data_IF_782242236706
#
_entry.id   IF_782242236706
#
_cell.length_a   1.000
_cell.length_b   1.000
_cell.length_c   1.000
_cell.angle_alpha   90.00
_cell.angle_beta   90.00
_cell.angle_gamma   90.00
#
_symmetry.space_group_name_H-M   'P 1'
#
loop_
_entity.id
_entity.type
_entity.pdbx_description
1 polymer ?
#
# COMPACT_ATOMS: atom_id res chain seq x y z
N UNK A 1 -38.30 -12.10 29.07
CA UNK A 1 -37.07 -13.28 28.76
C UNK A 1 -36.54 -12.16 28.11
N UNK A 2 -35.36 -11.81 28.47
CA UNK A 2 -34.28 -11.27 27.33
C UNK A 2 -33.10 -11.71 26.89
N UNK A 3 -32.89 -11.62 26.11
CA UNK A 3 -32.00 -13.22 25.33
C UNK A 3 -30.50 -11.88 25.62
N UNK A 4 -30.13 -12.92 26.52
CA UNK A 4 -28.31 -12.49 26.41
C UNK A 4 -27.86 -12.80 24.81
N UNK A 5 -27.69 -11.73 24.00
CA UNK A 5 -26.85 -11.52 22.88
C UNK A 5 -25.29 -12.15 23.33
N UNK A 6 -24.67 -13.64 23.47
CA UNK A 6 -23.17 -13.67 23.63
C UNK A 6 -22.97 -13.31 22.80
N UNK A 7 -21.59 -12.34 23.22
CA UNK A 7 -20.81 -11.73 22.21
C UNK A 7 -19.91 -11.98 21.91
N UNK A 8 -19.74 -12.77 20.74
CA UNK A 8 -19.11 -13.95 19.87
C UNK A 8 -17.67 -13.87 19.84
N UNK A 9 -17.01 -14.66 21.39
CA UNK A 9 -15.51 -15.07 21.54
C UNK A 9 -15.06 -14.70 20.07
N UNK A 10 -14.30 -13.18 19.80
CA UNK A 10 -12.93 -13.42 18.85
C UNK A 10 -11.97 -13.66 19.40
N UNK A 11 -11.20 -14.86 18.94
CA UNK A 11 -9.96 -14.87 19.53
C UNK A 11 -9.14 -14.34 18.94
N UNK A 12 -8.38 -13.96 17.89
CA UNK A 12 -7.26 -13.69 16.67
C UNK A 12 -7.91 -12.25 15.86
N UNK A 13 -7.54 -11.24 16.13
CA UNK A 13 -7.37 -10.57 15.23
C UNK A 13 -6.37 -10.19 13.78
N UNK A 14 -6.20 -10.56 12.85
CA UNK A 14 -5.27 -10.31 11.65
C UNK A 14 -5.61 -9.10 11.08
N UNK A 15 -4.59 -8.01 10.56
CA UNK A 15 -4.87 -6.52 10.36
C UNK A 15 -3.69 -6.68 8.88
N UNK A 16 -4.84 -5.98 8.25
CA UNK A 16 -3.68 -5.88 7.04
C UNK A 16 -2.55 -4.51 6.80
N UNK A 17 -1.66 -3.87 6.49
CA UNK A 17 -0.66 -3.08 6.99
C UNK A 17 -1.10 -2.16 5.90
N UNK A 18 -1.48 -2.34 4.73
CA UNK A 18 -2.56 -1.16 3.64
C UNK A 18 -3.29 -0.64 4.00
N UNK A 19 -3.57 0.22 4.46
CA UNK A 19 -4.98 1.17 3.73
C UNK A 19 -5.89 0.42 5.55
N UNK A 20 -5.35 -0.14 5.79
CA UNK A 20 -5.58 -0.45 7.64
C UNK A 20 -4.18 -0.30 8.59
N UNK A 21 -3.32 -0.37 8.67
CA UNK A 21 -2.64 0.35 9.46
C UNK A 21 -1.63 1.29 8.97
N UNK A 22 -1.53 1.67 7.82
CA UNK A 22 -1.10 2.58 6.94
C UNK A 22 -1.18 2.89 6.22
N UNK A 23 -0.74 3.91 5.59
CA UNK A 23 -1.63 4.47 4.44
C UNK A 23 -0.38 4.94 3.46
N UNK A 24 -0.25 4.59 2.20
CA UNK A 24 1.00 5.14 1.18
C UNK A 24 0.68 6.16 0.49
N UNK A 25 1.10 7.14 0.56
CA UNK A 25 0.50 8.29 -0.78
C UNK A 25 1.44 7.88 -1.98
N UNK A 26 1.41 6.78 -2.69
CA UNK A 26 2.06 6.32 -3.90
C UNK A 26 2.42 7.18 -4.77
N UNK A 27 1.63 8.29 -5.32
CA UNK A 27 1.48 9.35 -6.30
C UNK A 27 2.80 10.44 -5.23
N UNK A 28 2.24 10.85 -4.06
CA UNK A 28 3.03 12.05 -3.75
C UNK A 28 4.71 11.27 -3.53
N UNK A 29 4.86 9.94 -3.38
CA UNK A 29 6.40 9.27 -3.68
C UNK A 29 6.76 9.31 -4.66
N UNK A 30 5.98 8.98 -5.94
CA UNK A 30 6.19 8.90 -7.18
C UNK A 30 7.06 10.67 -7.44
N UNK A 31 6.43 11.76 -7.03
CA UNK A 31 6.42 13.01 -7.46
C UNK A 31 7.90 13.36 -6.84
N UNK A 32 7.83 12.91 -5.52
CA UNK A 32 9.31 13.20 -4.87
C UNK A 32 10.36 12.46 -5.42
N UNK A 33 10.54 11.25 -6.36
CA UNK A 33 11.23 10.66 -7.22
C UNK A 33 11.62 11.06 -8.34
N UNK A 34 10.60 11.73 -8.63
CA UNK A 34 10.77 12.13 -10.50
C UNK A 34 10.64 13.39 -10.67
N UNK A 35 10.59 14.47 -9.70
CA UNK A 35 10.30 15.96 -9.65
C UNK A 35 9.47 16.58 -11.11
N UNK A 36 8.74 15.63 -11.52
CA UNK A 36 7.34 16.11 -12.55
C UNK A 36 6.19 15.53 -12.52
N UNK A 37 4.92 15.93 -12.57
CA UNK A 37 3.79 15.12 -12.55
C UNK A 37 3.76 14.04 -13.89
N UNK A 38 3.49 14.12 -14.85
CA UNK A 38 4.26 13.14 -15.86
C UNK A 38 4.71 11.70 -15.57
N UNK A 39 6.25 11.66 -15.68
CA UNK A 39 7.04 11.22 -15.04
C UNK A 39 6.40 10.02 -13.97
N UNK A 40 5.99 11.16 -12.39
CA UNK A 40 5.03 10.43 -11.58
C UNK A 40 3.86 9.68 -11.58
N UNK A 41 3.40 10.13 -12.53
CA UNK A 41 2.07 9.61 -13.21
C UNK A 41 2.44 8.13 -14.02
N UNK A 42 3.36 8.13 -14.69
CA UNK A 42 3.54 7.03 -15.33
C UNK A 42 4.71 5.71 -14.30
N UNK A 43 4.95 6.18 -13.71
CA UNK A 43 5.53 4.98 -12.53
C UNK A 43 4.46 5.22 -11.14
N UNK A 44 3.64 5.73 -11.24
CA UNK A 44 1.94 5.47 -9.89
C UNK A 44 1.12 4.53 -10.87
N UNK A 45 1.14 4.72 -12.08
CA UNK A 45 0.16 3.33 -12.88
C UNK A 45 0.60 2.71 -12.60
N UNK A 46 1.83 2.44 -13.50
CA UNK A 46 2.76 1.08 -13.97
C UNK A 46 3.26 0.27 -12.45
N UNK A 47 3.63 1.01 -11.66
CA UNK A 47 4.44 0.03 -10.32
C UNK A 47 3.04 -0.09 -9.72
N UNK A 48 1.78 0.90 -9.12
CA UNK A 48 1.71 0.91 -8.05
C UNK A 48 0.05 -0.09 -8.27
N UNK A 49 -0.60 0.13 -9.66
CA UNK A 49 -1.63 -0.42 -9.83
C UNK A 49 -1.52 -1.00 -11.34
N UNK A 50 -0.69 -1.27 -12.26
CA UNK A 50 -0.28 -2.21 -13.11
C UNK A 50 0.53 -3.49 -12.62
N UNK A 51 1.56 -3.46 -11.60
CA UNK A 51 1.99 -4.69 -11.47
C UNK A 51 1.41 -4.87 -10.07
N UNK A 52 0.88 -5.90 -10.52
CA UNK A 52 0.03 -6.79 -9.17
C UNK A 52 0.55 -6.92 -8.08
N UNK A 53 1.11 -6.01 -7.29
CA UNK A 53 1.87 -6.28 -5.93
C UNK A 53 1.53 -6.95 -5.09
N UNK A 54 0.39 -7.43 -4.78
CA UNK A 54 -0.30 -8.44 -3.76
C UNK A 54 -0.19 -9.58 -3.90
N UNK A 55 0.64 -10.56 -5.40
CA UNK A 55 1.09 -11.12 -5.62
C UNK A 55 2.52 -11.31 -4.58
N UNK A 56 3.13 -10.24 -4.74
CA UNK A 56 4.33 -10.43 -3.76
C UNK A 56 4.25 -10.89 -2.22
N UNK A 57 2.58 -10.69 -1.63
CA UNK A 57 2.49 -11.04 -0.12
C UNK A 57 2.45 -12.54 -0.13
N UNK A 58 1.71 -13.35 -1.37
CA UNK A 58 1.38 -14.69 -1.63
C UNK A 58 3.10 -15.42 -1.61
N UNK A 59 4.35 -14.58 -2.20
CA UNK A 59 5.23 -15.19 -2.84
C UNK A 59 5.34 -15.42 -4.28
N UNK A 60 4.33 -15.20 -4.63
CA UNK A 60 3.84 -15.48 -6.27
C UNK A 60 4.84 -14.72 -7.20
N UNK A 61 5.13 -13.47 -6.94
CA UNK A 61 6.43 -12.26 -7.25
C UNK A 61 7.10 -12.10 -6.73
N UNK A 62 8.33 -11.96 -6.96
CA UNK A 62 9.47 -11.45 -6.88
C UNK A 62 9.57 -9.64 -7.02
N UNK A 63 10.50 -8.70 -6.00
CA UNK A 63 10.85 -7.85 -6.46
C UNK A 63 11.35 -7.59 -7.86
N UNK A 64 12.37 -8.12 -8.12
CA UNK A 64 13.23 -8.47 -9.58
C UNK A 64 11.93 -8.75 -10.11
N UNK A 65 11.25 -9.78 -9.99
CA UNK A 65 10.00 -9.76 -11.21
C UNK A 65 9.03 -8.41 -11.22
N UNK A 66 8.66 -8.01 -10.50
CA UNK A 66 7.97 -6.71 -10.43
C UNK A 66 8.91 -5.52 -10.99
N UNK A 67 9.91 -5.75 -10.93
CA UNK A 67 10.74 -4.48 -11.72
C UNK A 67 10.89 -4.97 -13.21
N UNK A 68 10.60 -6.32 -13.25
CA UNK A 68 10.89 -6.37 -14.61
C UNK A 68 9.60 -6.49 -16.03
N UNK A 69 8.28 -6.41 -15.15
CA UNK A 69 7.04 -5.85 -15.37
C UNK A 69 7.16 -4.53 -15.57
N UNK A 70 7.64 -3.63 -14.59
CA UNK A 70 7.60 -2.27 -14.05
C UNK A 70 8.34 -1.62 -15.67
N UNK A 71 9.74 -1.81 -15.98
CA UNK A 71 10.95 -1.69 -16.85
C UNK A 71 10.23 -1.93 -18.40
N UNK A 72 9.61 -3.14 -18.35
CA UNK A 72 9.10 -3.61 -19.92
C UNK A 72 8.04 -2.68 -20.27
N UNK A 73 7.51 -1.55 -19.80
CA UNK A 73 5.75 -0.23 -19.34
C UNK A 73 6.97 1.27 -19.67
N UNK A 74 7.73 0.83 -18.88
CA UNK A 74 8.57 2.34 -18.49
C UNK A 74 9.79 2.82 -19.76
N UNK A 75 9.86 3.90 -19.84
CA UNK A 75 10.77 4.58 -20.23
C UNK A 75 12.04 4.04 -18.95
N UNK A 76 13.38 4.11 -19.66
CA UNK A 76 14.69 3.51 -19.47
C UNK A 76 14.81 4.85 -18.48
N UNK A 77 15.10 5.95 -18.74
CA UNK A 77 14.84 7.18 -17.44
C UNK A 77 14.27 7.22 -15.99
N UNK A 78 13.01 6.28 -16.19
CA UNK A 78 12.48 6.24 -15.02
C UNK A 78 12.66 4.50 -14.35
N UNK A 79 13.64 3.91 -14.72
CA UNK A 79 13.42 2.69 -13.94
C UNK A 79 14.38 3.17 -13.22
N UNK A 80 15.18 3.98 -12.74
CA UNK A 80 15.66 4.23 -11.10
C UNK A 80 15.11 5.05 -10.30
N UNK A 81 14.10 5.47 -10.76
CA UNK A 81 13.26 5.66 -9.96
C UNK A 81 11.90 4.64 -9.58
N UNK A 82 11.78 4.08 -10.43
CA UNK A 82 10.84 2.80 -10.07
C UNK A 82 11.65 1.98 -9.21
N UNK A 83 12.80 1.43 -9.17
CA UNK A 83 13.95 0.72 -8.16
C UNK A 83 13.71 1.22 -7.41
N UNK A 84 14.39 2.39 -6.48
CA UNK A 84 13.49 3.41 -5.46
C UNK A 84 12.53 3.26 -4.99
N UNK A 85 11.23 3.75 -5.96
CA UNK A 85 9.46 2.95 -4.88
C UNK A 85 9.67 1.93 -4.82
N UNK A 86 10.06 1.04 -5.17
CA UNK A 86 9.65 -0.40 -4.87
C UNK A 86 10.62 -0.80 -3.79
N UNK A 87 12.16 -0.67 -4.01
CA UNK A 87 12.70 -0.69 -2.25
C UNK A 87 12.45 -0.38 -1.30
N UNK A 88 11.92 1.27 -1.59
CA UNK A 88 11.99 2.17 -0.09
C UNK A 88 10.14 2.54 0.16
N UNK A 89 9.76 2.12 -0.45
CA UNK A 89 8.31 2.53 0.36
C UNK A 89 7.78 2.60 1.11
N UNK A 90 8.23 1.58 2.05
CA UNK A 90 7.36 1.79 3.42
C UNK A 90 8.40 3.13 4.27
N UNK A 91 9.82 3.09 3.93
CA UNK A 91 9.69 4.74 4.54
C UNK A 91 8.82 5.28 4.25
N UNK A 92 7.98 5.27 3.78
CA UNK A 92 6.91 6.76 3.25
C UNK A 92 5.92 6.40 3.04
N UNK A 93 5.41 5.13 4.23
CA UNK A 93 4.18 4.97 4.65
C UNK A 93 4.16 5.75 5.87
N UNK A 94 2.36 6.54 6.05
CA UNK A 94 2.20 7.43 7.09
C UNK A 94 1.25 6.28 8.28
N UNK A 95 1.19 6.60 9.46
CA UNK A 95 0.04 5.82 10.35
C UNK A 95 -1.33 6.62 9.80
N UNK A 96 -2.20 5.44 9.74
CA UNK A 96 -3.59 5.72 9.98
C UNK A 96 -4.00 6.21 11.26
N UNK A 97 -4.47 7.44 11.15
CA UNK A 97 -4.54 8.01 12.66
C UNK A 97 -6.06 7.71 13.09
N UNK A 98 -6.45 6.65 13.76
CA UNK A 98 -7.57 6.32 14.21
C UNK A 98 -7.89 7.62 15.05
N UNK A 99 -8.82 8.31 14.67
CA UNK A 99 -9.79 9.54 15.35
C UNK A 99 -10.67 8.61 16.32
N UNK A 100 -10.32 8.73 18.17
CA UNK A 100 -11.02 7.93 18.57
C UNK A 100 -12.36 9.05 19.07
N UNK A 101 -13.63 7.96 17.75
CA UNK A 101 -14.95 8.26 17.72
C UNK A 101 -15.27 7.42 19.72
N UNK A 102 -15.36 8.57 19.65
CA UNK A 102 -16.08 8.41 21.74
C UNK A 102 -16.42 6.82 21.22
N UNK A 103 -16.34 6.15 21.90
CA UNK A 103 -16.89 4.70 21.73
C UNK A 103 -18.05 5.28 22.80
N UNK A 104 -19.57 5.82 22.49
CA UNK A 104 -20.91 5.84 23.74
C UNK A 104 -20.90 4.50 23.55
N UNK A 105 -21.05 4.07 25.04
CA UNK A 105 -21.39 2.69 25.77
C UNK A 105 -23.05 3.03 25.37
N UNK A 106 -23.55 2.09 24.67
CA UNK A 106 -24.97 1.58 24.49
C UNK A 106 -25.23 1.42 26.08
N UNK A 107 -26.24 2.11 26.51
CA UNK A 107 -27.09 1.64 28.15
C UNK A 107 -27.89 0.47 28.10
#
# INVERSE_FOLDING_TARGET
MRENQEAGIIKTIVFDVGDVLMKLDAMELCRMLTGNERDAHAIDQILFHHVKLQFMDTGTLTEHGALVIAHAHLLKRLWKAANTALADWDLYCTLISLKQTSWRRCS
#
